data_IF_846697860371
#
_entry.id   IF_846697860371
#
_cell.length_a   1.000
_cell.length_b   1.000
_cell.length_c   1.000
_cell.angle_alpha   90.00
_cell.angle_beta   90.00
_cell.angle_gamma   90.00
#
_symmetry.space_group_name_H-M   'P 1'
#
loop_
_entity.id
_entity.type
_entity.pdbx_description
1 polymer ?
#
# COMPACT_ATOMS: atom_id res chain seq x y z
N UNK A 1 48.27 -16.19 -2.07
CA UNK A 1 47.27 -15.12 -3.21
C UNK A 1 47.34 -13.97 -2.42
N UNK A 2 47.53 -13.08 -4.05
CA UNK A 2 48.21 -11.63 -3.85
C UNK A 2 46.97 -11.11 -3.41
N UNK A 3 46.93 -9.76 -2.36
CA UNK A 3 46.05 -8.91 -1.63
C UNK A 3 45.10 -8.78 -3.17
N UNK A 4 45.10 -8.07 -4.34
CA UNK A 4 44.24 -8.04 -5.65
C UNK A 4 43.21 -9.36 -5.69
N UNK A 5 43.88 -10.90 -5.76
CA UNK A 5 42.85 -11.75 -5.77
C UNK A 5 41.87 -11.71 -4.70
N UNK A 6 42.50 -11.65 -3.25
CA UNK A 6 41.54 -11.49 -2.36
C UNK A 6 40.05 -10.61 -2.19
N UNK A 7 40.78 -9.62 -2.66
CA UNK A 7 39.69 -8.56 -2.81
C UNK A 7 38.84 -8.76 -4.04
N UNK A 8 39.33 -9.29 -5.06
CA UNK A 8 38.39 -9.32 -6.31
C UNK A 8 37.51 -10.45 -6.10
N UNK A 9 38.05 -11.55 -5.18
CA UNK A 9 36.98 -12.66 -4.89
C UNK A 9 35.93 -12.89 -3.82
N UNK A 10 36.15 -11.36 -2.37
CA UNK A 10 35.37 -10.75 -1.73
C UNK A 10 34.27 -10.18 -2.48
N UNK A 11 34.62 -9.41 -3.58
CA UNK A 11 33.81 -8.20 -4.50
C UNK A 11 32.70 -9.41 -5.15
N UNK A 12 32.94 -10.64 -5.44
CA UNK A 12 32.17 -11.67 -5.93
C UNK A 12 31.42 -12.31 -5.38
N UNK A 13 32.14 -12.47 -4.05
CA UNK A 13 31.05 -13.52 -3.25
C UNK A 13 30.18 -12.58 -2.83
N UNK A 14 30.33 -11.33 -2.18
CA UNK A 14 29.28 -10.24 -1.87
C UNK A 14 28.06 -10.26 -3.00
N UNK A 15 28.63 -9.89 -4.46
CA UNK A 15 27.70 -9.82 -5.27
C UNK A 15 26.34 -10.58 -5.46
N UNK A 16 27.47 -12.11 -5.26
CA UNK A 16 26.63 -13.48 -5.44
C UNK A 16 25.58 -13.38 -3.99
N UNK A 17 26.05 -12.99 -2.96
CA UNK A 17 25.34 -13.43 -1.59
C UNK A 17 24.35 -12.20 -1.90
N UNK A 18 24.72 -10.92 -2.32
CA UNK A 18 23.29 -9.68 -2.95
C UNK A 18 22.47 -10.69 -3.21
N UNK A 19 22.41 -11.10 -4.56
CA UNK A 19 21.52 -11.55 -5.70
C UNK A 19 20.75 -12.56 -5.14
N UNK A 20 21.32 -13.34 -4.09
CA UNK A 20 20.99 -14.77 -3.35
C UNK A 20 19.41 -13.98 -2.30
N UNK A 21 20.23 -13.11 -1.17
CA UNK A 21 19.53 -12.81 -0.35
C UNK A 21 18.09 -11.93 -1.31
N UNK A 22 18.44 -10.87 -2.02
CA UNK A 22 17.59 -9.95 -2.80
C UNK A 22 16.31 -11.22 -3.48
N UNK A 23 16.64 -12.31 -3.87
CA UNK A 23 15.83 -13.64 -4.54
C UNK A 23 15.59 -14.23 -3.23
N UNK A 24 15.73 -14.26 -2.38
CA UNK A 24 14.86 -14.90 -1.31
C UNK A 24 13.97 -13.37 -0.49
N UNK A 25 14.09 -12.65 -0.63
CA UNK A 25 13.50 -11.52 -0.64
C UNK A 25 12.14 -11.05 -1.03
N UNK A 26 12.66 -11.32 -2.36
CA UNK A 26 11.77 -11.44 -3.51
C UNK A 26 10.44 -12.01 -3.59
N UNK A 27 10.68 -13.10 -3.14
CA UNK A 27 10.06 -14.24 -2.80
C UNK A 27 9.32 -13.75 -1.68
N UNK A 28 9.91 -13.94 -0.84
CA UNK A 28 8.96 -13.12 0.97
C UNK A 28 8.49 -12.17 1.29
N UNK A 29 9.10 -11.19 0.89
CA UNK A 29 8.55 -10.22 1.16
C UNK A 29 9.13 -8.71 0.06
N UNK A 30 7.76 -9.03 -0.79
CA UNK A 30 7.63 -8.00 -2.33
C UNK A 30 7.00 -6.84 -2.10
N UNK A 31 7.16 -5.26 -1.32
CA UNK A 31 6.99 -4.56 -1.65
C UNK A 31 6.69 -3.84 -2.53
N UNK A 32 5.00 -3.29 -2.88
CA UNK A 32 4.85 -2.47 -3.98
C UNK A 32 4.94 -0.74 -3.65
N UNK A 33 5.14 -0.09 -4.40
CA UNK A 33 5.73 1.38 -4.59
C UNK A 33 3.92 1.85 -4.16
N UNK A 34 4.04 2.98 -2.92
CA UNK A 34 2.82 3.80 -2.78
C UNK A 34 2.70 4.94 -4.52
N UNK A 35 2.32 5.11 -4.96
CA UNK A 35 1.99 6.06 -5.77
C UNK A 35 1.76 7.57 -5.02
N UNK A 36 2.34 8.47 -4.98
CA UNK A 36 2.36 9.75 -4.28
C UNK A 36 1.61 10.26 -5.17
N UNK A 37 0.29 10.86 -4.34
CA UNK A 37 -0.62 11.95 -4.76
C UNK A 37 -0.11 13.47 -4.78
N UNK A 38 -0.27 14.34 -5.49
CA UNK A 38 0.03 15.73 -5.48
C UNK A 38 -0.25 16.57 -4.20
N UNK A 39 -1.53 16.44 -3.17
CA UNK A 39 -1.68 16.88 -1.71
C UNK A 39 -1.05 15.68 -0.98
N UNK A 40 -0.59 14.88 -1.19
CA UNK A 40 0.43 13.79 -0.51
C UNK A 40 -0.54 12.87 0.97
N UNK A 41 -1.70 13.57 1.10
CA UNK A 41 -2.49 12.66 2.42
C UNK A 41 -3.45 11.74 1.94
N UNK A 42 -4.33 12.46 0.62
CA UNK A 42 -5.63 11.62 0.55
C UNK A 42 -5.86 9.82 -0.16
N UNK A 43 -4.64 9.46 -0.32
CA UNK A 43 -4.60 8.13 -1.11
C UNK A 43 -3.35 7.61 -1.09
N UNK A 44 -3.60 6.02 -0.65
CA UNK A 44 -3.00 5.08 -0.17
C UNK A 44 -3.32 4.21 -1.55
N UNK A 45 -2.69 4.43 -2.47
CA UNK A 45 -3.08 3.91 -3.84
C UNK A 45 -1.58 3.02 -4.22
N UNK A 46 -1.54 2.22 -4.55
CA UNK A 46 -0.78 1.20 -5.12
C UNK A 46 -0.46 1.04 -6.64
N UNK A 47 1.25 0.83 -7.56
CA UNK A 47 1.24 0.66 -8.88
C UNK A 47 0.13 -0.48 -9.45
N UNK A 48 -0.70 0.26 -10.26
CA UNK A 48 -1.75 -1.29 -10.82
C UNK A 48 -1.03 -1.96 -11.48
N UNK A 49 -1.78 -3.41 -11.50
CA UNK A 49 -1.05 -4.86 -11.91
C UNK A 49 0.23 -4.99 -11.29
N UNK A 50 0.91 -4.52 -10.27
CA UNK A 50 1.47 -5.03 -9.49
C UNK A 50 1.54 -6.02 -8.60
N UNK A 51 2.48 -6.98 -8.06
CA UNK A 51 2.06 -8.15 -7.34
C UNK A 51 2.65 -7.46 -5.81
N UNK A 52 2.16 -7.58 -5.01
CA UNK A 52 2.42 -7.82 -3.44
C UNK A 52 2.73 -8.83 -2.61
N UNK A 53 3.74 -9.35 -2.10
CA UNK A 53 3.87 -10.41 -1.39
C UNK A 53 4.48 -9.98 0.14
N UNK A 54 3.44 -10.47 1.20
CA UNK A 54 4.23 -10.06 2.51
C UNK A 54 4.27 -11.51 3.26
N UNK A 55 5.53 -11.50 4.17
CA UNK A 55 5.82 -12.37 4.69
C UNK A 55 5.97 -12.46 6.01
N UNK A 56 5.81 -11.19 6.32
CA UNK A 56 5.91 -10.67 8.16
C UNK A 56 4.73 -11.35 8.89
N UNK A 57 3.82 -10.46 8.64
CA UNK A 57 2.85 -11.11 9.86
C UNK A 57 2.13 -12.38 9.33
N UNK A 58 2.43 -12.49 7.87
CA UNK A 58 1.25 -13.75 7.37
C UNK A 58 1.81 -13.58 6.20
N UNK A 59 1.55 -14.97 5.04
CA UNK A 59 2.28 -15.41 4.23
C UNK A 59 0.89 -14.74 3.34
N UNK A 60 0.77 -13.85 2.13
CA UNK A 60 0.34 -13.59 1.38
C UNK A 60 0.83 -13.31 -0.10
N UNK A 61 0.19 -13.18 -1.22
CA UNK A 61 0.34 -12.72 -2.31
C UNK A 61 -0.92 -12.06 -3.05
N UNK A 62 -0.91 -10.84 -3.32
CA UNK A 62 -1.64 -10.03 -4.03
C UNK A 62 -1.44 -9.57 -5.17
N UNK A 63 -2.48 -9.63 -6.27
CA UNK A 63 -2.40 -8.47 -7.64
C UNK A 63 -2.67 -7.28 -6.88
N UNK A 64 -2.30 -6.50 -6.86
CA UNK A 64 -2.62 -5.01 -7.30
C UNK A 64 -3.98 -4.72 -8.12
N UNK A 65 -4.82 -4.52 -8.12
CA UNK A 65 -6.02 -3.77 -9.39
C UNK A 65 -5.36 -2.90 -9.97
N UNK A 66 -6.77 -2.56 -11.31
CA UNK A 66 -6.33 -1.22 -11.73
C UNK A 66 -6.87 -0.01 -11.10
N UNK A 67 -7.24 0.28 -9.91
CA UNK A 67 -7.51 1.16 -8.83
C UNK A 67 -6.22 1.31 -7.85
N UNK A 68 -5.47 0.20 -8.27
CA UNK A 68 -4.29 0.27 -7.08
C UNK A 68 -4.52 -0.18 -5.51
N UNK A 69 -5.70 -1.30 -5.53
CA UNK A 69 -6.15 -1.85 -4.62
C UNK A 69 -5.76 -3.27 -4.34
N UNK A 70 -5.67 -3.67 -3.63
CA UNK A 70 -5.38 -5.53 -3.31
C UNK A 70 -7.01 -6.47 -3.83
N UNK A 71 -7.64 -5.71 -4.39
CA UNK A 71 -8.81 -6.88 -4.66
C UNK A 71 -8.43 -8.10 -5.17
N UNK A 72 -10.14 -8.90 -5.43
CA UNK A 72 -9.66 -9.90 -6.46
C UNK A 72 -9.98 -9.28 -7.78
N UNK A 73 -9.91 -10.19 -9.06
CA UNK A 73 -10.23 -9.50 -10.23
C UNK A 73 -11.82 -9.60 -10.49
N UNK A 74 -12.77 -9.33 -9.71
CA UNK A 74 -14.21 -9.27 -9.76
C UNK A 74 -14.15 -8.35 -11.02
N UNK A 75 -15.59 -8.25 -12.31
CA UNK A 75 -15.27 -7.34 -12.98
C UNK A 75 -16.11 -6.22 -12.28
N UNK A 76 -16.28 -5.27 -11.93
CA UNK A 76 -16.80 -4.16 -11.68
C UNK A 76 -18.25 -4.11 -11.87
N UNK A 77 -18.85 -4.38 -10.64
CA UNK A 77 -20.36 -4.75 -10.34
C UNK A 77 -20.82 -3.03 -10.83
N UNK A 78 -22.72 -3.55 -11.53
CA UNK A 78 -23.19 -2.02 -11.77
C UNK A 78 -23.24 -1.55 -10.41
N UNK A 79 -23.43 -2.31 -8.81
CA UNK A 79 -23.28 -1.45 -8.07
C UNK A 79 -22.70 -2.64 -6.88
N UNK A 80 -21.84 -1.52 -5.88
CA UNK A 80 -21.33 -2.36 -4.91
C UNK A 80 -21.14 -1.84 -3.77
N UNK A 81 -20.85 -2.50 -2.57
CA UNK A 81 -20.16 -2.07 -0.94
C UNK A 81 -19.12 -1.40 -0.90
N UNK A 82 -18.69 -0.45 -0.54
CA UNK A 82 -17.38 0.24 -1.11
C UNK A 82 -16.69 0.34 0.41
N UNK A 83 -15.47 -0.49 1.08
CA UNK A 83 -15.31 -1.40 2.07
C UNK A 83 -14.44 -0.28 2.34
N UNK A 84 -13.78 0.85 3.19
CA UNK A 84 -12.84 0.89 3.70
C UNK A 84 -12.55 1.12 5.29
N UNK A 85 -11.29 1.55 4.84
CA UNK A 85 -10.79 0.97 6.54
C UNK A 85 -9.13 0.77 6.39
N UNK A 86 -8.40 0.64 7.51
CA UNK A 86 -6.70 0.76 7.83
C UNK A 86 -6.33 -1.01 7.30
N UNK A 87 -5.26 -1.34 8.05
CA UNK A 87 -4.43 -3.09 7.53
C UNK A 87 -5.61 -3.80 8.09
N UNK A 88 -6.26 -4.04 8.87
CA UNK A 88 -7.35 -5.09 8.94
C UNK A 88 -8.05 -5.52 8.32
N UNK A 89 -8.97 -3.94 7.47
CA UNK A 89 -9.70 -3.98 6.20
C UNK A 89 -9.16 -4.55 5.33
N UNK A 90 -7.41 -4.11 5.05
CA UNK A 90 -7.08 -4.26 3.50
C UNK A 90 -6.58 -6.00 3.57
N UNK A 91 -6.44 -6.59 4.77
CA UNK A 91 -6.64 -7.74 5.16
C UNK A 91 -4.32 -8.40 3.96
N UNK A 92 -3.79 -7.33 4.00
CA UNK A 92 -2.90 -7.54 3.02
C UNK A 92 -2.01 -8.82 3.47
N UNK A 93 -2.04 -9.45 4.90
CA UNK A 93 -1.36 -10.41 5.65
C UNK A 93 -2.18 -11.66 5.65
N UNK A 94 -3.44 -11.49 5.19
CA UNK A 94 -4.41 -12.77 5.16
C UNK A 94 -4.32 -13.32 3.61
N UNK A 95 -4.27 -14.52 3.06
CA UNK A 95 -4.24 -15.26 1.88
C UNK A 95 -5.90 -14.55 1.37
N UNK A 96 -5.46 -14.38 -0.04
CA UNK A 96 -6.85 -13.60 -0.90
C UNK A 96 -7.95 -14.16 -0.11
N UNK A 97 -8.17 -15.42 -0.78
CA UNK A 97 -9.59 -16.51 -0.14
C UNK A 97 -10.13 -16.16 1.47
N UNK A 98 -9.24 -15.77 2.13
CA UNK A 98 -9.65 -15.64 3.28
C UNK A 98 -9.84 -14.17 3.82
N UNK A 99 -10.21 -13.38 3.21
CA UNK A 99 -10.03 -11.63 3.56
C UNK A 99 -11.71 -11.69 3.18
N UNK A 100 -12.21 -10.81 4.13
CA UNK A 100 -13.42 -10.79 4.45
C UNK A 100 -14.06 -9.83 3.31
N UNK A 101 -13.83 -9.06 2.70
CA UNK A 101 -14.01 -8.77 1.11
C UNK A 101 -14.37 -9.48 0.06
N UNK A 102 -13.14 -10.74 0.11
CA UNK A 102 -13.35 -11.67 -0.63
C UNK A 102 -14.58 -12.66 -0.42
N UNK A 103 -14.52 -13.05 0.79
CA UNK A 103 -15.62 -14.32 1.87
C UNK A 103 -17.17 -13.68 1.52
N UNK A 104 -17.28 -12.34 1.95
CA UNK A 104 -18.63 -10.99 1.18
C UNK A 104 -18.89 -11.78 -0.16
N UNK A 105 -17.74 -11.28 -0.80
CA UNK A 105 -18.29 -11.15 -2.30
C UNK A 105 -18.25 -13.14 -3.14
N UNK A 106 -18.07 -13.81 -2.08
CA UNK A 106 -18.51 -15.51 -2.63
C UNK A 106 -19.96 -15.60 -1.77
N UNK A 107 -20.26 -15.54 -0.61
CA UNK A 107 -21.50 -15.26 -0.40
C UNK A 107 -22.22 -14.45 -1.46
N UNK A 108 -22.14 -12.95 -1.80
CA UNK A 108 -23.10 -12.47 -2.88
C UNK A 108 -22.89 -13.21 -4.22
N UNK A 109 -21.79 -13.99 -4.71
CA UNK A 109 -22.28 -14.68 -5.61
C UNK A 109 -22.89 -15.65 -5.39
N UNK A 110 -22.88 -16.40 -4.45
CA UNK A 110 -23.64 -18.26 -4.36
C UNK A 110 -25.14 -17.71 -3.81
N UNK A 111 -25.22 -16.35 -3.46
CA UNK A 111 -26.63 -15.76 -3.41
C UNK A 111 -27.13 -14.94 -4.88
N UNK A 112 -26.56 -15.17 -5.50
CA UNK A 112 -26.91 -14.76 -6.66
C UNK A 112 -26.91 -13.51 -7.28
N UNK A 113 -26.73 -12.53 -6.57
CA UNK A 113 -26.52 -11.14 -5.86
C UNK A 113 -25.62 -10.41 -7.17
N UNK A 114 -26.38 -9.45 -7.93
CA UNK A 114 -25.19 -8.54 -8.66
C UNK A 114 -24.18 -7.68 -8.19
N UNK A 115 -24.71 -7.78 -6.68
CA UNK A 115 -23.97 -6.25 -5.82
C UNK A 115 -22.17 -6.91 -5.39
N UNK A 116 -21.05 -6.66 -5.44
CA UNK A 116 -19.87 -6.69 -5.17
C UNK A 116 -19.35 -5.96 -4.09
N UNK A 117 -18.54 -6.50 -3.29
CA UNK A 117 -17.57 -6.09 -2.48
C UNK A 117 -16.71 -4.97 -3.05
N UNK A 118 -16.00 -4.12 -3.03
CA UNK A 118 -14.99 -3.17 -3.27
C UNK A 118 -14.22 -3.08 -2.45
N UNK A 119 -12.90 -3.21 -1.92
CA UNK A 119 -12.16 -2.76 -0.73
C UNK A 119 -10.95 -1.97 -1.29
N UNK A 120 -11.43 -0.92 -0.60
CA UNK A 120 -10.28 0.16 -0.64
C UNK A 120 -9.41 0.73 0.18
N UNK A 121 -9.17 0.23 1.65
CA UNK A 121 -8.79 -0.06 3.05
C UNK A 121 -7.35 0.15 2.59
N UNK A 122 -6.72 0.66 3.25
CA UNK A 122 -5.27 1.26 3.47
C UNK A 122 -4.50 0.92 4.64
N UNK A 123 -3.07 0.08 4.51
CA UNK A 123 -2.64 0.04 5.42
C UNK A 123 -2.07 1.21 6.12
N UNK A 124 -1.62 1.62 7.70
CA UNK A 124 -1.61 3.05 8.22
C UNK A 124 -2.47 4.14 7.81
N UNK A 125 -4.26 4.06 7.74
CA UNK A 125 -4.82 4.94 7.68
C UNK A 125 -5.53 5.29 8.93
N UNK A 126 -5.69 6.15 9.28
CA UNK A 126 -6.48 6.92 10.65
C UNK A 126 -7.73 7.31 9.76
N UNK A 127 -8.59 7.45 11.09
CA UNK A 127 -10.09 8.01 10.43
C UNK A 127 -9.94 9.35 9.46
N UNK A 128 -8.96 10.59 10.14
CA UNK A 128 -9.14 11.42 8.89
C UNK A 128 -8.68 10.99 7.95
N UNK A 129 -7.43 10.09 7.60
CA UNK A 129 -7.05 9.68 6.08
C UNK A 129 -8.37 8.86 5.77
N UNK A 130 -8.91 8.08 6.42
CA UNK A 130 -10.29 7.21 5.59
C UNK A 130 -11.51 8.34 5.26
N UNK A 131 -11.71 9.40 5.84
CA UNK A 131 -12.37 10.22 4.97
C UNK A 131 -12.02 11.40 4.02
N UNK A 132 -10.76 11.77 4.11
CA UNK A 132 -10.13 11.93 2.90
C UNK A 132 -10.36 10.73 1.69
N UNK A 133 -10.25 9.78 1.90
CA UNK A 133 -9.58 8.98 0.88
C UNK A 133 -11.08 8.36 0.70
N UNK A 134 -12.11 8.56 1.18
CA UNK A 134 -13.74 8.54 1.30
C UNK A 134 -14.09 9.47 -0.33
N UNK A 135 -13.78 10.60 0.47
CA UNK A 135 -14.45 11.42 -1.20
C UNK A 135 -13.60 10.85 -2.35
N UNK A 136 -12.15 11.19 -2.28
CA UNK A 136 -11.64 10.82 -3.29
C UNK A 136 -12.36 9.69 -3.90
N UNK A 137 -12.87 8.49 -2.96
CA UNK A 137 -12.78 7.25 -3.46
C UNK A 137 -14.43 6.83 -4.29
N UNK A 138 -15.36 8.06 -3.72
CA UNK A 138 -16.67 8.37 -3.70
C UNK A 138 -17.13 8.49 -5.71
N UNK A 139 -15.77 9.62 -5.85
CA UNK A 139 -15.94 10.27 -7.24
C UNK A 139 -15.22 9.00 -7.74
N UNK A 140 -14.49 8.22 -7.90
CA UNK A 140 -13.96 7.24 -8.19
C UNK A 140 -14.71 5.50 -8.73
N UNK A 141 -15.40 6.06 -7.66
CA UNK A 141 -17.14 4.68 -7.52
C UNK A 141 -18.36 5.15 -7.80
N UNK A 142 -18.67 6.19 -8.78
CA UNK A 142 -20.14 6.62 -8.24
C UNK A 142 -21.21 5.73 -7.75
N UNK A 143 -21.04 4.22 -8.11
CA UNK A 143 -22.08 3.48 -8.13
C UNK A 143 -22.29 2.77 -6.63
N UNK A 144 -21.30 2.62 -6.01
CA UNK A 144 -21.68 2.32 -4.19
C UNK A 144 -22.89 2.89 -3.89
N UNK A 145 -23.65 1.90 -3.56
CA UNK A 145 -24.94 1.82 -2.86
C UNK A 145 -24.76 1.92 -1.20
N UNK A 146 -23.54 0.99 -1.08
CA UNK A 146 -23.43 0.88 0.95
C UNK A 146 -21.90 1.77 1.08
N UNK A 147 -21.55 2.10 1.68
CA UNK A 147 -19.95 2.21 2.60
C UNK A 147 -19.92 1.61 3.91
N UNK A 148 -18.91 0.80 3.86
CA UNK A 148 -18.74 0.24 5.48
C UNK A 148 -17.37 1.09 5.75
N UNK A 149 -17.11 1.15 6.70
CA UNK A 149 -16.06 1.85 7.59
C UNK A 149 -15.54 1.25 8.23
N UNK A 150 -13.96 0.81 8.62
CA UNK A 150 -13.71 0.17 9.81
C UNK A 150 -13.04 1.07 10.84
N UNK A 151 -13.67 1.91 11.86
CA UNK A 151 -12.88 2.84 12.76
C UNK A 151 -11.99 1.74 13.93
N UNK A 152 -11.14 1.88 14.24
CA UNK A 152 -9.88 1.35 14.63
C UNK A 152 -9.48 2.21 16.08
N UNK A 153 -10.13 3.06 16.39
CA UNK A 153 -9.76 3.79 17.39
C UNK A 153 -10.78 5.17 16.87
N UNK A 154 -11.27 5.27 18.56
CA UNK A 154 -12.28 6.74 18.39
C UNK A 154 -11.38 7.82 19.02
N UNK A 155 -10.08 7.86 19.52
CA UNK A 155 -9.30 8.61 20.30
C UNK A 155 -9.05 10.04 19.76
N UNK A 156 -9.73 10.64 19.27
CA UNK A 156 -9.57 11.54 18.28
C UNK A 156 -9.99 12.80 18.80
N UNK A 157 -9.45 13.87 19.08
CA UNK A 157 -9.95 14.94 19.57
C UNK A 157 -10.28 15.98 18.11
N UNK A 158 -12.11 16.37 18.55
CA UNK A 158 -12.15 17.34 17.08
C UNK A 158 -11.28 18.05 16.33
N UNK A 159 -9.86 18.87 17.05
CA UNK A 159 -9.23 19.36 16.82
C UNK A 159 -8.49 18.83 15.80
N UNK A 160 -8.11 17.34 16.02
CA UNK A 160 -6.82 16.71 15.62
C UNK A 160 -7.94 16.52 13.99
N UNK A 161 -9.21 16.01 14.24
CA UNK A 161 -10.20 15.58 12.46
C UNK A 161 -9.87 16.61 11.71
N UNK A 162 -10.33 18.33 12.32
CA UNK A 162 -10.63 19.45 12.38
C UNK A 162 -9.23 19.96 11.32
N UNK A 163 -8.08 19.77 11.80
CA UNK A 163 -6.55 19.90 11.30
C UNK A 163 -6.10 18.54 10.57
N UNK A 164 -7.06 17.78 10.24
CA UNK A 164 -6.20 16.48 9.55
C UNK A 164 -7.25 16.42 8.14
N UNK A 165 -8.75 17.09 8.56
CA UNK A 165 -8.95 17.13 6.56
C UNK A 165 -9.13 17.78 5.98
N UNK A 166 -8.31 17.47 4.75
CA UNK A 166 -8.21 18.12 3.26
C UNK A 166 -9.72 18.98 2.86
N UNK A 167 -9.62 19.97 2.19
CA UNK A 167 -10.34 20.73 1.44
C UNK A 167 -11.59 19.91 0.68
N UNK A 168 -12.23 20.43 0.19
CA UNK A 168 -13.02 19.49 -0.92
C UNK A 168 -12.52 19.71 -2.27
N UNK A 169 -12.40 20.90 -2.50
CA UNK A 169 -11.29 21.70 -3.47
C UNK A 169 -9.52 21.29 -3.85
N UNK A 170 -9.21 20.74 -2.85
CA UNK A 170 -7.85 20.45 -2.71
C UNK A 170 -7.74 18.58 -2.82
N UNK A 171 -8.74 18.10 -3.16
CA UNK A 171 -9.31 16.58 -2.94
C UNK A 171 -8.46 15.87 -4.55
N UNK A 172 -7.49 15.14 -4.73
CA UNK A 172 -7.21 14.66 -6.09
C UNK A 172 -8.43 13.19 -6.49
N UNK A 173 -9.02 13.50 -7.50
CA UNK A 173 -10.21 12.77 -7.89
C UNK A 173 -9.22 11.50 -8.76
N UNK A 174 -8.50 11.74 -9.53
CA UNK A 174 -7.53 11.23 -10.57
C UNK A 174 -7.48 9.50 -10.03
N UNK A 175 -7.72 8.56 -10.66
CA UNK A 175 -7.58 7.36 -10.68
C UNK A 175 -6.26 6.66 -10.23
N UNK A 176 -5.77 6.21 -9.90
CA UNK A 176 -4.22 5.41 -9.55
C UNK A 176 -3.76 5.54 -10.84
N UNK A 177 -4.58 5.02 -12.07
CA UNK A 177 -4.08 4.86 -13.71
C UNK A 177 -3.44 6.03 -14.27
N UNK A 178 -4.16 7.21 -13.88
CA UNK A 178 -4.03 8.27 -14.25
C UNK A 178 -3.04 8.82 -13.60
N UNK A 179 -2.89 8.40 -12.23
CA UNK A 179 -1.72 9.40 -11.15
C UNK A 179 -0.30 8.91 -11.43
N UNK A 180 -0.26 7.05 -11.85
CA UNK A 180 0.82 6.27 -12.46
C UNK A 180 1.44 6.48 -13.82
N UNK A 181 0.16 7.38 -14.77
CA UNK A 181 0.75 7.72 -16.13
C UNK A 181 1.22 9.20 -16.47
N UNK A 182 0.67 9.60 -15.40
CA UNK A 182 1.67 11.12 -14.82
C UNK A 182 2.49 11.38 -14.36
N UNK A 183 3.31 10.16 -13.67
CA UNK A 183 4.65 10.08 -13.08
C UNK A 183 5.96 10.14 -14.33
N UNK A 184 6.82 10.73 -14.02
CA UNK A 184 8.03 10.86 -14.96
C UNK A 184 8.71 9.45 -14.93
N UNK A 185 9.13 8.81 -16.30
CA UNK A 185 10.11 7.64 -16.35
C UNK A 185 10.74 7.19 -15.43
N UNK A 186 11.70 8.14 -15.19
CA UNK A 186 12.04 7.99 -13.96
C UNK A 186 11.76 7.70 -12.95
N UNK A 187 10.58 8.09 -12.49
CA UNK A 187 9.74 8.32 -10.91
C UNK A 187 9.23 6.55 -11.15
N UNK A 188 9.00 6.33 -12.48
CA UNK A 188 8.67 4.95 -12.79
C UNK A 188 9.62 3.72 -12.30
N UNK A 189 10.69 4.23 -13.18
CA UNK A 189 11.77 3.02 -13.01
C UNK A 189 12.68 3.11 -11.69
N UNK A 190 12.42 4.41 -10.88
CA UNK A 190 12.65 4.01 -10.01
C UNK A 190 11.53 2.98 -8.68
N UNK A 191 10.43 3.12 -8.73
CA UNK A 191 9.50 2.54 -8.05
C UNK A 191 9.33 1.20 -8.41
N UNK A 192 9.41 0.81 -9.90
CA UNK A 192 10.24 -0.41 -10.59
C UNK A 192 11.33 -0.98 -9.69
N UNK A 193 12.40 -0.39 -9.80
CA UNK A 193 13.38 -1.10 -9.08
C UNK A 193 13.49 -1.13 -7.45
N UNK A 194 12.29 -0.62 -6.58
CA UNK A 194 12.40 -1.13 -5.28
C UNK A 194 11.81 -2.56 -5.40
N UNK A 195 10.55 -2.74 -6.33
CA UNK A 195 9.66 -3.66 -6.38
C UNK A 195 10.55 -4.75 -6.70
N UNK A 196 11.44 -4.95 -7.87
CA UNK A 196 12.01 -5.72 -8.11
C UNK A 196 13.68 -5.75 -7.37
N UNK A 197 14.30 -5.34 -6.38
CA UNK A 197 15.09 -5.15 -4.91
C UNK A 197 14.67 -4.98 -3.99
N UNK A 198 13.75 -5.27 -3.63
CA UNK A 198 13.10 -5.33 -2.06
C UNK A 198 14.17 -5.46 -1.16
N UNK A 199 15.56 -6.26 -1.06
CA UNK A 199 16.70 -5.68 0.15
C UNK A 199 17.11 -4.57 0.15
N UNK A 200 17.03 -3.30 -1.02
CA UNK A 200 17.31 -2.53 -1.37
C UNK A 200 16.39 -1.45 -0.49
N UNK A 201 15.26 -1.61 -0.66
CA UNK A 201 14.16 -1.10 -0.49
C UNK A 201 13.92 -1.46 1.29
N UNK A 202 14.25 -2.46 1.64
CA UNK A 202 14.42 -2.61 2.73
C UNK A 202 15.46 -1.84 3.80
N UNK A 203 16.49 -2.21 3.09
CA UNK A 203 17.53 -1.27 3.83
C UNK A 203 17.63 0.04 3.71
N UNK A 204 17.17 0.68 3.29
CA UNK A 204 16.41 2.11 2.95
C UNK A 204 15.10 2.12 3.94
N UNK A 205 14.51 1.80 4.36
CA UNK A 205 13.32 2.24 5.31
C UNK A 205 13.88 1.70 6.66
N UNK A 206 15.22 0.99 6.71
CA UNK A 206 15.52 0.60 8.43
C UNK A 206 16.60 2.03 8.38
N UNK A 207 16.68 2.89 7.39
CA UNK A 207 17.92 3.75 7.75
C UNK A 207 17.49 5.12 7.81
N UNK A 208 16.33 5.22 7.72
CA UNK A 208 15.09 6.30 7.18
C UNK A 208 14.45 5.84 8.67
N UNK A 209 14.46 4.71 9.29
CA UNK A 209 13.81 4.80 10.49
C UNK A 209 14.71 4.85 11.89
N UNK A 210 15.76 4.53 11.24
CA UNK A 210 16.99 5.09 12.88
C UNK A 210 17.02 6.73 12.77
N UNK A 211 17.30 7.18 11.38
CA UNK A 211 17.08 8.46 11.30
C UNK A 211 16.26 9.34 12.14
N UNK A 212 15.23 8.74 11.87
CA UNK A 212 14.21 9.53 12.40
C UNK A 212 13.63 9.53 13.90
N UNK A 213 14.74 8.32 14.55
CA UNK A 213 14.91 7.39 16.21
C UNK A 213 15.96 8.59 16.48
N UNK A 214 16.72 8.74 15.66
CA UNK A 214 17.78 9.87 16.45
C UNK A 214 17.61 11.42 16.77
N UNK A 215 16.73 11.62 15.46
CA UNK A 215 16.43 12.84 15.40
C UNK A 215 15.36 13.10 16.85
N UNK A 216 14.39 12.40 16.97
CA UNK A 216 13.33 12.42 17.96
C UNK A 216 14.00 12.34 19.59
N UNK A 217 15.28 11.72 19.31
CA UNK A 217 16.03 11.52 20.47
C UNK A 217 16.85 13.23 20.94
N UNK A 218 17.28 13.59 19.61
CA UNK A 218 18.15 14.48 19.68
C UNK A 218 16.87 15.59 19.88
N UNK A 219 15.67 15.97 20.01
CA UNK A 219 15.40 17.02 19.95
C UNK A 219 14.70 16.79 21.67
N UNK A 220 14.13 15.60 22.40
CA UNK A 220 13.94 15.36 23.54
C UNK A 220 15.69 15.89 24.36
N UNK A 221 16.55 15.97 24.04
CA UNK A 221 17.81 16.17 25.19
C UNK A 221 18.02 17.47 25.14
N UNK A 222 16.85 18.47 24.08
CA UNK A 222 17.12 20.22 24.09
C UNK A 222 15.99 20.73 25.45
N UNK A 223 15.10 20.08 26.10
CA UNK A 223 14.13 20.44 26.71
C UNK A 223 14.81 19.98 28.13
#
# INVERSE_FOLDING_TARGET
MTLTKKIKSACVAFILAFFVVNGIMFVYERPVAWIDTPNGASRAVRNPNAMLIHGTEGYSISKIDSYGFTNQNYPLADEYILMMGASHSQGKEVTVSNRYSTIVNNMLVDDKEELRAFNTACDGHFLPSIINHFQSAIENYPKANCVTIEIMSTDYSIDDLRNSLILPDEIDTKTAREIFASQSSVKRAKNMFKEYFPLIAMIKNHIETLQNLNSRVASKTRL
#
